data_IF_241402224320
#
_entry.id   IF_241402224320
#
_cell.length_a   1.000
_cell.length_b   1.000
_cell.length_c   1.000
_cell.angle_alpha   90.00
_cell.angle_beta   90.00
_cell.angle_gamma   90.00
#
_symmetry.space_group_name_H-M   'P 1'
#
loop_
_entity.id
_entity.type
_entity.pdbx_description
1 polymer ?
#
# COMPACT_ATOMS: atom_id res chain seq x y z
N UNK A 1 25.57 11.85 2.78
CA UNK A 1 24.78 11.97 1.46
C UNK A 1 24.94 10.97 0.55
N UNK A 2 26.23 10.52 0.13
CA UNK A 2 27.07 9.75 -0.74
C UNK A 2 26.65 8.30 -0.30
N UNK A 3 26.50 7.93 1.11
CA UNK A 3 26.56 6.81 1.45
C UNK A 3 24.97 6.20 1.20
N UNK A 4 24.45 6.71 1.50
CA UNK A 4 22.43 6.57 1.43
C UNK A 4 22.29 6.04 -0.07
N UNK A 5 22.89 6.81 -1.32
CA UNK A 5 22.57 6.25 -1.96
C UNK A 5 23.07 4.93 -3.18
N UNK A 6 24.16 4.85 -2.36
CA UNK A 6 25.03 3.61 -2.53
C UNK A 6 24.39 2.11 -1.88
N UNK A 7 23.59 2.23 -0.29
CA UNK A 7 23.04 1.46 0.11
C UNK A 7 21.77 1.28 -0.38
N UNK A 8 20.85 2.12 -0.47
CA UNK A 8 19.65 2.43 -1.11
C UNK A 8 19.17 1.87 -2.63
N UNK A 9 20.52 1.88 -3.65
CA UNK A 9 20.46 1.31 -4.86
C UNK A 9 20.69 -0.20 -4.81
N UNK A 10 21.98 -0.62 -4.33
CA UNK A 10 22.29 -1.84 -3.82
C UNK A 10 21.02 -2.64 -3.03
N UNK A 11 20.66 -2.13 -2.33
CA UNK A 11 18.86 -2.60 -1.93
C UNK A 11 17.97 -2.80 -2.89
N UNK A 12 17.59 -2.05 -3.61
CA UNK A 12 16.89 -2.08 -4.77
C UNK A 12 17.46 -3.02 -6.13
N UNK A 13 18.62 -3.54 -6.30
CA UNK A 13 19.16 -4.19 -7.34
C UNK A 13 18.91 -5.91 -6.39
N UNK A 14 19.32 -5.50 -5.36
CA UNK A 14 19.68 -7.10 -4.64
C UNK A 14 17.93 -7.53 -4.78
N UNK A 15 16.61 -6.33 -4.03
CA UNK A 15 15.51 -6.85 -3.63
C UNK A 15 14.56 -7.14 -5.22
N UNK A 16 14.85 -6.42 -5.93
CA UNK A 16 14.17 -5.71 -7.51
C UNK A 16 12.75 -4.66 -6.77
N UNK A 17 12.72 -4.50 -5.47
CA UNK A 17 12.05 -3.45 -4.91
C UNK A 17 12.48 -2.54 -4.39
N UNK A 18 11.41 -1.31 -4.17
CA UNK A 18 12.10 -0.12 -3.80
C UNK A 18 12.00 -0.38 -2.32
N UNK A 19 13.28 0.07 -1.75
CA UNK A 19 12.90 -0.22 0.39
C UNK A 19 11.72 0.53 0.59
N UNK A 20 11.38 0.21 1.35
CA UNK A 20 10.06 0.29 1.80
C UNK A 20 9.88 1.76 2.64
N UNK A 21 8.38 2.09 2.55
CA UNK A 21 8.45 3.86 2.90
C UNK A 21 9.70 5.24 3.03
N UNK A 22 9.51 5.19 1.50
CA UNK A 22 9.89 6.35 0.81
C UNK A 22 8.63 7.36 0.66
N UNK A 23 7.71 7.35 1.03
CA UNK A 23 6.60 7.67 0.23
C UNK A 23 5.30 8.22 1.55
N UNK A 24 5.17 9.44 1.83
CA UNK A 24 3.96 9.78 2.60
C UNK A 24 2.96 9.50 2.05
N UNK A 25 1.72 8.47 2.23
CA UNK A 25 0.40 8.28 1.47
C UNK A 25 -0.03 9.31 1.11
N UNK A 26 -0.22 9.59 -0.46
CA UNK A 26 -0.87 10.74 -1.04
C UNK A 26 -2.34 11.29 -0.51
N UNK A 27 -2.81 12.30 -0.67
CA UNK A 27 -4.07 12.45 -0.16
C UNK A 27 -5.51 11.83 -0.44
N UNK A 28 -5.51 11.28 -1.43
CA UNK A 28 -6.69 10.54 -1.41
C UNK A 28 -6.46 9.26 -0.30
N UNK A 29 -5.13 8.19 -0.22
CA UNK A 29 -5.07 7.55 0.49
C UNK A 29 -5.13 7.78 1.82
N UNK A 30 -4.68 9.19 2.32
CA UNK A 30 -5.15 9.31 3.27
C UNK A 30 -6.43 9.30 4.22
N UNK A 31 -7.35 10.35 2.74
CA UNK A 31 -8.88 10.31 3.11
C UNK A 31 -9.50 9.01 3.21
N UNK A 32 -9.40 8.20 2.37
CA UNK A 32 -10.01 6.66 2.40
C UNK A 32 -9.40 5.80 3.53
N UNK A 33 -8.09 6.32 4.04
CA UNK A 33 -7.65 5.55 5.87
C UNK A 33 -8.69 6.25 6.67
N UNK A 34 -8.99 7.57 6.79
CA UNK A 34 -10.04 8.42 7.90
C UNK A 34 -11.68 7.65 7.66
N UNK A 35 -11.79 7.28 5.89
CA UNK A 35 -13.04 6.94 5.91
C UNK A 35 -13.63 5.71 7.17
N UNK A 36 -12.17 5.04 6.28
CA UNK A 36 -12.12 3.27 7.09
C UNK A 36 -12.16 3.44 8.67
N UNK A 37 -11.43 4.47 8.92
CA UNK A 37 -11.28 4.35 10.62
C UNK A 37 -12.57 4.52 11.12
N UNK A 38 -13.45 5.87 10.89
CA UNK A 38 -14.70 5.69 10.75
C UNK A 38 -15.94 4.78 11.24
N UNK A 39 -15.52 3.87 10.08
CA UNK A 39 -16.66 2.96 9.74
C UNK A 39 -16.85 2.84 8.96
N UNK A 40 -17.20 4.02 8.10
CA UNK A 40 -17.19 4.56 6.46
C UNK A 40 -16.85 3.93 5.18
N UNK A 41 -17.16 3.55 4.30
CA UNK A 41 -17.17 2.87 3.32
C UNK A 41 -16.42 1.22 3.72
N UNK A 42 -17.01 0.62 4.36
CA UNK A 42 -16.28 -0.50 4.73
C UNK A 42 -17.06 -1.71 3.94
N UNK A 43 -16.57 -2.65 2.87
CA UNK A 43 -17.83 -3.45 2.82
C UNK A 43 -17.07 -5.16 3.21
N UNK A 44 -17.69 -6.11 3.20
CA UNK A 44 -17.70 -7.39 4.19
C UNK A 44 -17.86 -8.22 3.18
N UNK A 45 -16.77 -9.53 3.13
CA UNK A 45 -16.92 -10.33 2.63
C UNK A 45 -16.61 -11.37 2.98
N UNK A 46 -17.82 -12.32 2.90
CA UNK A 46 -17.78 -13.78 4.02
C UNK A 46 -16.66 -14.80 3.91
N UNK A 47 -16.33 -15.09 1.99
CA UNK A 47 -15.28 -15.65 1.56
C UNK A 47 -14.53 -15.30 0.56
N UNK A 48 -13.80 -15.61 0.20
CA UNK A 48 -12.71 -15.16 -0.99
C UNK A 48 -13.66 -15.46 -2.63
N UNK A 49 -14.48 -16.18 -2.39
CA UNK A 49 -15.08 -15.99 -4.15
C UNK A 49 -15.97 -15.05 -3.86
N UNK A 50 -16.56 -14.83 -2.41
CA UNK A 50 -17.89 -13.10 -2.32
C UNK A 50 -17.11 -12.27 -2.41
N UNK A 51 -15.71 -12.43 -2.28
CA UNK A 51 -14.88 -10.99 -2.34
C UNK A 51 -14.15 -10.53 -3.82
N UNK A 52 -14.05 -11.92 -4.63
CA UNK A 52 -13.88 -11.88 -5.97
C UNK A 52 -14.89 -11.54 -6.47
N UNK A 53 -16.44 -11.90 -6.34
CA UNK A 53 -17.43 -11.54 -7.00
C UNK A 53 -17.60 -10.12 -6.90
N UNK A 54 -17.58 -9.61 -5.38
CA UNK A 54 -18.04 -8.34 -4.98
C UNK A 54 -16.79 -7.22 -5.69
N UNK A 55 -15.60 -7.60 -6.24
CA UNK A 55 -15.04 -6.69 -6.85
C UNK A 55 -14.38 -7.14 -8.52
N UNK A 56 -15.15 -7.84 -9.25
CA UNK A 56 -15.29 -8.38 -10.50
C UNK A 56 -14.16 -8.46 -10.78
N UNK A 57 -13.43 -9.55 -10.20
CA UNK A 57 -12.28 -10.32 -10.52
C UNK A 57 -12.54 -11.79 -10.72
#
# INVERSE_FOLDING_TARGET
>A
MSDFRGIALTKVVSEKELPFEMHIPNTETLKTFEKTNKGEDIFYAQDMKDLFKQIDI
#
